data_IF_812586462399
#
_entry.id   IF_812586462399
#
_cell.length_a   1.000
_cell.length_b   1.000
_cell.length_c   1.000
_cell.angle_alpha   90.00
_cell.angle_beta   90.00
_cell.angle_gamma   90.00
#
_symmetry.space_group_name_H-M   'P 1'
#
loop_
_entity.id
_entity.type
_entity.pdbx_description
1 polymer ?
#
# COMPACT_ATOMS: atom_id res chain seq x y z
N UNK A 1 22.82 -27.93 -29.66
CA UNK A 1 21.09 -27.69 -29.62
C UNK A 1 20.43 -27.91 -28.53
N UNK A 2 21.28 -28.91 -27.75
CA UNK A 2 21.19 -28.46 -26.01
C UNK A 2 21.37 -27.21 -25.21
N UNK A 3 22.08 -26.55 -25.70
CA UNK A 3 22.34 -25.32 -25.19
C UNK A 3 21.31 -24.20 -25.82
N UNK A 4 20.44 -24.52 -26.79
CA UNK A 4 19.75 -23.55 -27.52
C UNK A 4 18.00 -24.13 -26.71
N UNK A 5 17.86 -25.24 -26.72
CA UNK A 5 16.66 -25.90 -25.35
C UNK A 5 17.03 -25.16 -24.18
N UNK A 6 18.22 -25.23 -23.87
CA UNK A 6 18.42 -24.30 -22.05
C UNK A 6 18.08 -23.07 -22.01
N UNK A 7 18.71 -22.51 -23.32
CA UNK A 7 17.86 -20.97 -23.39
C UNK A 7 16.75 -20.79 -23.56
N UNK A 8 15.69 -21.97 -24.13
CA UNK A 8 14.58 -21.61 -24.37
C UNK A 8 13.63 -21.84 -23.03
N UNK A 9 13.88 -23.09 -22.22
CA UNK A 9 13.62 -23.51 -21.22
C UNK A 9 13.46 -22.43 -19.86
N UNK A 10 15.01 -21.24 -20.23
CA UNK A 10 15.21 -20.46 -19.00
C UNK A 10 14.50 -19.03 -19.50
N UNK A 11 14.13 -19.47 -20.81
CA UNK A 11 13.42 -17.82 -21.29
C UNK A 11 12.17 -18.15 -20.50
N UNK A 12 11.68 -19.09 -20.72
CA UNK A 12 9.93 -19.72 -20.17
C UNK A 12 9.72 -19.15 -18.98
N UNK A 13 11.06 -19.88 -18.18
CA UNK A 13 10.53 -19.33 -17.00
C UNK A 13 10.32 -18.40 -16.27
N UNK A 14 11.68 -17.27 -16.87
CA UNK A 14 11.36 -16.23 -16.50
C UNK A 14 11.05 -15.35 -16.88
N UNK A 15 9.83 -16.02 -18.09
CA UNK A 15 8.97 -14.98 -18.01
C UNK A 15 7.52 -15.16 -17.46
N UNK A 16 7.37 -16.33 -16.90
CA UNK A 16 6.85 -16.79 -15.93
C UNK A 16 7.12 -15.89 -14.78
N UNK A 17 7.97 -16.30 -14.29
CA UNK A 17 8.55 -15.19 -13.31
C UNK A 17 8.18 -13.67 -12.85
N UNK A 18 8.38 -13.14 -14.51
CA UNK A 18 7.95 -11.45 -14.59
C UNK A 18 6.98 -11.51 -14.08
N UNK A 19 5.22 -12.27 -14.88
CA UNK A 19 4.30 -12.56 -14.79
C UNK A 19 3.53 -12.59 -13.49
N UNK A 20 4.11 -13.78 -12.90
CA UNK A 20 4.10 -13.67 -11.33
C UNK A 20 4.35 -12.21 -10.37
N UNK A 21 5.57 -11.92 -10.75
CA UNK A 21 6.32 -10.44 -9.83
C UNK A 21 4.93 -9.28 -10.24
N UNK A 22 4.44 -8.96 -11.69
CA UNK A 22 3.52 -8.26 -12.08
C UNK A 22 2.06 -8.28 -11.52
N UNK A 23 1.74 -9.70 -11.41
CA UNK A 23 0.65 -9.95 -10.41
C UNK A 23 0.72 -10.00 -8.82
N UNK A 24 2.01 -10.13 -8.62
CA UNK A 24 2.05 -9.31 -6.61
C UNK A 24 1.77 -7.76 -6.59
N UNK A 25 2.49 -7.38 -7.52
CA UNK A 25 2.73 -5.81 -7.44
C UNK A 25 1.09 -5.61 -7.45
N UNK A 26 0.40 -6.34 -8.32
CA UNK A 26 -0.89 -5.37 -8.22
C UNK A 26 -1.67 -5.92 -7.18
N UNK A 27 -1.61 -7.19 -6.62
CA UNK A 27 -2.19 -7.46 -5.63
C UNK A 27 -1.69 -6.81 -4.35
N UNK A 28 -0.21 -6.43 -4.25
CA UNK A 28 0.62 -5.21 -2.90
C UNK A 28 -0.24 -4.36 -3.20
N UNK A 29 -0.46 -3.54 -4.45
CA UNK A 29 -0.87 -2.14 -4.22
C UNK A 29 -2.71 -2.46 -3.89
N UNK A 30 -3.25 -3.46 -4.69
CA UNK A 30 -5.10 -2.94 -3.92
C UNK A 30 -4.89 -3.92 -2.45
N UNK A 31 -4.02 -4.63 -1.65
CA UNK A 31 -4.03 -4.58 -0.41
C UNK A 31 -3.60 -3.37 0.54
N UNK A 32 -2.74 -3.09 -0.13
CA UNK A 32 -2.38 -1.02 0.51
C UNK A 32 -3.80 -0.35 0.64
N UNK A 33 -4.29 -0.32 -0.65
CA UNK A 33 -5.57 0.74 -0.65
C UNK A 33 -6.84 0.51 -0.10
N UNK A 34 -6.98 -1.00 -0.13
CA UNK A 34 -7.50 -1.70 0.95
C UNK A 34 -7.52 -0.98 2.10
N UNK A 35 -6.26 -1.36 2.68
CA UNK A 35 -5.79 -0.98 4.26
C UNK A 35 -6.56 0.21 4.88
N UNK A 36 -5.51 1.45 3.35
CA UNK A 36 -5.81 2.51 3.68
C UNK A 36 -7.37 3.20 3.53
N UNK A 37 -8.17 2.58 2.77
CA UNK A 37 -9.84 2.27 3.13
C UNK A 37 -10.01 2.17 4.21
N UNK A 38 -10.03 1.28 4.89
CA UNK A 38 -10.42 0.82 5.98
C UNK A 38 -9.62 1.77 7.58
N UNK A 39 -8.96 2.10 7.14
CA UNK A 39 -8.21 3.25 8.53
C UNK A 39 -8.90 4.11 7.69
N UNK A 40 -9.70 4.74 6.69
CA UNK A 40 -10.18 6.34 6.56
C UNK A 40 -11.56 6.07 7.42
N UNK A 41 -12.20 4.92 6.68
CA UNK A 41 -12.98 4.57 7.45
C UNK A 41 -13.87 4.30 8.78
N UNK A 42 -13.19 4.11 9.41
CA UNK A 42 -12.66 4.39 10.92
C UNK A 42 -12.23 5.26 11.69
N UNK A 43 -11.32 6.27 10.95
CA UNK A 43 -11.48 7.43 11.24
C UNK A 43 -12.51 8.19 11.42
N UNK A 44 -13.12 8.35 10.51
CA UNK A 44 -14.31 9.35 9.69
C UNK A 44 -15.64 8.27 11.29
N UNK A 45 -15.84 7.30 11.05
CA UNK A 45 -16.68 6.39 12.19
C UNK A 45 -16.46 6.80 13.42
N UNK A 46 -15.14 6.63 14.01
CA UNK A 46 -14.78 7.50 15.37
C UNK A 46 -15.14 9.32 15.60
N UNK A 47 -14.56 9.86 14.40
CA UNK A 47 -15.28 11.27 14.77
C UNK A 47 -16.55 11.42 14.64
N UNK A 48 -17.43 10.27 13.84
CA UNK A 48 -18.49 10.76 13.74
C UNK A 48 -19.51 10.75 15.29
N UNK A 49 -18.89 8.86 16.18
CA UNK A 49 -19.40 8.99 17.38
C UNK A 49 -19.29 10.10 18.37
N UNK A 50 -17.84 10.62 18.40
CA UNK A 50 -17.58 11.83 18.93
C UNK A 50 -18.16 13.00 18.64
N UNK A 51 -18.52 13.11 17.82
CA UNK A 51 -19.42 14.20 17.62
C UNK A 51 -20.86 14.08 18.34
N UNK A 52 -21.31 12.90 17.70
CA UNK A 52 -22.53 12.63 18.34
C UNK A 52 -23.05 13.27 19.73
N UNK A 53 -21.80 12.55 20.61
CA UNK A 53 -21.50 12.42 21.76
C UNK A 53 -21.10 13.92 22.60
N UNK A 54 -20.62 14.67 21.50
CA UNK A 54 -20.47 16.32 22.02
C UNK A 54 -21.72 16.97 21.80
N UNK A 55 -22.69 16.71 20.81
CA UNK A 55 -23.79 17.05 20.62
C UNK A 55 -24.61 16.80 21.26
N UNK A 56 -24.98 15.81 21.55
CA UNK A 56 -25.54 15.23 23.23
C UNK A 56 -25.34 15.39 24.25
N UNK A 57 -23.81 15.65 24.86
CA UNK A 57 -23.41 16.29 25.61
C UNK A 57 -23.98 18.36 26.23
N UNK A 58 -23.89 18.52 24.78
CA UNK A 58 -24.09 20.17 24.73
C UNK A 58 -25.46 20.31 24.88
N UNK A 59 -26.49 19.42 24.57
CA UNK A 59 -27.23 20.04 24.59
C UNK A 59 -28.19 19.70 26.34
N UNK A 60 -27.57 18.31 26.66
CA UNK A 60 -27.85 18.21 28.19
C UNK A 60 -27.30 19.64 28.81
N UNK A 61 -26.26 19.74 28.71
CA UNK A 61 -25.65 21.47 29.34
C UNK A 61 -26.79 22.16 29.67
N UNK A 62 -27.13 22.36 28.08
CA UNK A 62 -27.97 23.34 27.80
C UNK A 62 -29.23 23.72 28.59
N UNK A 63 -30.04 22.74 29.03
CA UNK A 63 -30.93 22.59 29.85
C UNK A 63 -31.12 22.56 31.07
N UNK A 64 -30.11 22.70 31.76
CA UNK A 64 -28.90 23.41 33.14
C UNK A 64 -30.00 24.13 33.54
N UNK A 65 -29.82 24.06 34.90
CA UNK A 65 -30.69 25.70 35.49
C UNK A 65 -29.55 26.50 35.94
N UNK A 66 -28.29 26.05 36.16
CA UNK A 66 -26.99 26.80 36.53
C UNK A 66 -26.08 27.51 35.91
N UNK A 67 -25.08 27.82 35.81
CA UNK A 67 -24.22 28.39 35.13
C UNK A 67 -23.31 27.37 34.30
N UNK A 68 -23.26 26.62 33.27
CA UNK A 68 -22.84 25.75 32.73
C UNK A 68 -21.39 25.95 32.35
N UNK A 69 -21.09 27.26 32.39
CA UNK A 69 -20.15 27.96 31.41
C UNK A 69 -18.61 27.20 31.65
N UNK A 70 -18.40 26.77 32.38
CA UNK A 70 -17.17 26.45 32.11
C UNK A 70 -16.87 24.87 32.63
N UNK A 71 -18.05 23.87 32.31
CA UNK A 71 -18.90 23.14 31.88
C UNK A 71 -18.25 22.92 30.28
N UNK A 72 -19.05 23.83 29.70
CA UNK A 72 -18.89 23.86 28.11
C UNK A 72 -17.44 24.11 27.72
N UNK A 73 -16.65 24.94 28.47
CA UNK A 73 -14.81 24.83 28.62
C UNK A 73 -14.31 23.05 28.21
N UNK A 74 -14.52 22.95 29.23
CA UNK A 74 -13.98 21.82 30.11
C UNK A 74 -14.58 20.34 29.11
N UNK A 75 -16.37 20.44 28.51
CA UNK A 75 -17.02 19.93 27.04
C UNK A 75 -15.92 19.56 26.11
N UNK A 76 -15.43 21.13 25.36
CA UNK A 76 -14.60 21.33 24.25
C UNK A 76 -13.57 20.91 24.39
N UNK A 77 -12.58 21.24 25.51
CA UNK A 77 -11.40 20.70 25.19
C UNK A 77 -11.63 19.23 25.41
N UNK A 78 -12.40 18.24 25.85
CA UNK A 78 -12.56 16.94 25.86
C UNK A 78 -12.75 16.36 24.61
N UNK A 79 -13.13 17.17 23.75
CA UNK A 79 -13.67 16.97 22.33
C UNK A 79 -12.44 17.53 21.49
N UNK A 80 -12.00 18.32 21.76
CA UNK A 80 -10.50 18.50 20.94
C UNK A 80 -9.30 17.63 21.53
N UNK A 81 -9.56 16.99 22.10
CA UNK A 81 -8.55 16.09 22.93
C UNK A 81 -8.59 15.10 21.76
N UNK A 82 -9.73 14.54 22.12
CA UNK A 82 -10.21 13.27 21.66
C UNK A 82 -9.73 13.03 19.51
N UNK A 83 -10.61 14.61 19.54
CA UNK A 83 -9.70 14.58 17.81
C UNK A 83 -9.15 14.47 17.49
N UNK A 84 -7.65 15.39 18.36
CA UNK A 84 -6.52 15.44 18.22
C UNK A 84 -5.91 13.78 17.84
N UNK A 85 -6.15 13.49 19.07
CA UNK A 85 -5.92 11.95 18.86
C UNK A 85 -6.32 11.11 17.80
N UNK A 86 -7.13 11.04 17.31
CA UNK A 86 -7.50 10.39 16.55
C UNK A 86 -7.08 10.63 15.40
N UNK A 87 -6.66 12.10 15.25
CA UNK A 87 -6.18 12.50 13.49
C UNK A 87 -4.57 12.34 13.96
N UNK A 88 -4.23 12.06 15.18
CA UNK A 88 -2.55 12.05 15.48
C UNK A 88 -2.69 9.92 14.89
N UNK A 89 -3.33 9.05 15.39
CA UNK A 89 -3.24 7.87 15.79
C UNK A 89 -3.51 7.14 13.84
N UNK A 90 -4.35 7.91 13.06
CA UNK A 90 -4.49 8.38 11.94
C UNK A 90 -2.95 8.37 11.24
N UNK A 91 -2.54 9.41 11.32
CA UNK A 91 -1.41 9.91 10.46
C UNK A 91 -0.58 9.11 10.82
N UNK A 92 -0.25 8.44 12.01
CA UNK A 92 1.06 7.44 12.44
C UNK A 92 0.87 5.80 11.59
N UNK A 93 -0.45 5.59 11.56
CA UNK A 93 -1.08 4.16 10.73
C UNK A 93 -0.96 4.53 9.72
N UNK A 94 -1.16 5.50 8.94
CA UNK A 94 -1.19 6.18 7.41
C UNK A 94 0.83 6.68 7.09
N UNK A 95 1.05 6.88 7.70
CA UNK A 95 1.95 6.64 7.31
C UNK A 95 3.32 5.34 7.33
N UNK A 96 2.80 4.61 8.36
CA UNK A 96 3.42 3.31 7.96
C UNK A 96 2.86 2.16 7.25
N UNK A 97 1.60 2.55 6.63
CA UNK A 97 1.02 1.86 5.82
C UNK A 97 1.82 2.27 4.55
N UNK A 98 2.11 3.57 4.35
CA UNK A 98 2.58 3.88 3.27
C UNK A 98 4.09 3.86 3.09
N UNK A 99 5.00 3.16 4.23
CA UNK A 99 6.52 3.54 4.24
C UNK A 99 6.75 1.82 3.85
N UNK A 100 5.34 0.74 4.59
CA UNK A 100 5.49 -0.25 4.22
C UNK A 100 5.68 -0.85 2.36
N UNK A 101 3.98 -0.14 2.38
CA UNK A 101 3.82 0.07 0.81
C UNK A 101 5.28 0.46 -0.19
N UNK A 102 5.87 1.46 0.31
CA UNK A 102 6.85 1.80 -0.81
C UNK A 102 8.23 1.03 -0.63
N UNK A 103 8.47 0.21 0.33
CA UNK A 103 9.23 -0.62 0.55
C UNK A 103 9.61 -1.78 -0.12
N UNK A 104 8.09 -2.27 0.44
CA UNK A 104 7.48 -3.40 -0.69
C UNK A 104 7.87 -3.35 -2.06
N UNK A 105 6.65 -2.56 -2.78
CA UNK A 105 6.65 -1.52 -4.34
C UNK A 105 8.38 -1.52 -4.59
N UNK A 106 9.53 -0.82 -3.95
CA UNK A 106 10.67 -0.83 -4.42
C UNK A 106 11.90 -2.27 -4.81
N UNK A 107 11.37 -3.23 -3.65
CA UNK A 107 11.90 -4.44 -3.89
C UNK A 107 11.44 -5.13 -5.14
N UNK A 108 10.16 -5.30 -5.30
CA UNK A 108 9.57 -5.58 -6.51
C UNK A 108 9.77 -5.11 -7.40
N UNK A 109 10.27 -4.32 -8.01
CA UNK A 109 10.73 -2.91 -9.13
C UNK A 109 12.11 -3.65 -9.55
N UNK A 110 12.84 -3.97 -8.20
CA UNK A 110 14.35 -4.70 -7.74
C UNK A 110 14.35 -5.63 -9.36
N UNK A 111 13.32 -6.65 -8.12
CA UNK A 111 13.14 -7.84 -8.79
C UNK A 111 12.71 -8.05 -10.44
N UNK A 112 11.91 -7.32 -10.42
CA UNK A 112 11.26 -7.17 -12.07
C UNK A 112 12.60 -6.76 -12.85
N UNK A 113 13.60 -5.49 -12.51
CA UNK A 113 14.47 -5.37 -13.33
C UNK A 113 15.41 -6.24 -13.54
N UNK A 114 15.93 -7.45 -12.60
CA UNK A 114 16.73 -8.26 -12.54
C UNK A 114 16.13 -9.23 -13.19
N UNK A 115 15.04 -9.72 -13.59
CA UNK A 115 14.66 -10.54 -14.14
C UNK A 115 14.37 -10.01 -16.04
N UNK A 116 13.76 -8.59 -15.91
CA UNK A 116 14.20 -8.50 -17.19
C UNK A 116 15.60 -8.06 -17.86
N UNK A 117 16.72 -8.44 -16.89
CA UNK A 117 18.32 -7.78 -17.26
C UNK A 117 18.32 -9.59 -17.70
N UNK A 118 17.89 -10.40 -17.03
CA UNK A 118 18.04 -11.76 -17.45
C UNK A 118 17.48 -12.13 -18.93
N UNK A 119 16.30 -12.20 -19.03
CA UNK A 119 15.70 -12.29 -20.23
C UNK A 119 16.52 -11.71 -21.45
N UNK A 120 16.69 -10.43 -21.01
CA UNK A 120 17.47 -9.13 -22.55
C UNK A 120 19.27 -10.23 -22.72
N UNK A 121 19.49 -10.86 -21.84
CA UNK A 121 20.76 -11.90 -21.74
C UNK A 121 20.46 -13.07 -22.49
N UNK A 122 19.65 -13.83 -22.25
CA UNK A 122 19.08 -15.22 -22.84
C UNK A 122 18.24 -14.75 -24.57
N UNK A 123 18.16 -13.82 -24.56
CA UNK A 123 17.75 -13.21 -26.06
C UNK A 123 18.97 -13.34 -26.71
N UNK A 124 19.93 -12.31 -26.24
CA UNK A 124 21.19 -12.05 -27.10
C UNK A 124 22.40 -13.75 -27.32
N UNK A 125 21.98 -14.29 -26.78
CA UNK A 125 22.72 -15.94 -26.36
C UNK A 125 22.15 -16.42 -27.18
N UNK A 126 20.52 -16.60 -27.37
CA UNK A 126 19.98 -17.37 -28.57
C UNK A 126 20.31 -16.50 -30.01
N UNK A 127 20.23 -14.93 -30.24
CA UNK A 127 20.43 -14.49 -31.30
C UNK A 127 22.02 -14.71 -31.14
N UNK A 128 23.15 -15.14 -30.85
CA UNK A 128 24.08 -15.53 -30.87
C UNK A 128 24.25 -17.17 -31.57
N UNK A 129 23.47 -18.26 -31.09
CA UNK A 129 23.64 -19.47 -31.30
C UNK A 129 22.56 -19.43 -32.80
N UNK A 130 21.37 -18.55 -33.14
CA UNK A 130 21.16 -18.68 -34.38
C UNK A 130 21.70 -18.16 -35.38
N UNK A 131 22.63 -17.28 -35.03
CA UNK A 131 23.39 -16.45 -36.36
C UNK A 131 24.73 -18.14 -36.58
N UNK A 132 25.14 -18.28 -35.42
CA UNK A 132 26.15 -19.39 -35.87
C UNK A 132 25.49 -20.06 -36.64
N UNK A 133 24.37 -20.62 -36.23
CA UNK A 133 24.04 -21.76 -36.96
C UNK A 133 23.64 -21.53 -38.50
N UNK A 134 23.17 -20.12 -38.75
CA UNK A 134 23.20 -19.65 -40.20
C UNK A 134 24.44 -19.04 -40.55
N UNK A 135 25.57 -19.33 -40.19
CA UNK A 135 27.03 -18.91 -40.36
C UNK A 135 27.83 -20.28 -40.86
N UNK A 136 27.49 -21.57 -40.19
CA UNK A 136 28.13 -22.80 -40.39
C UNK A 136 27.28 -23.53 -41.28
N UNK A 137 26.26 -23.01 -41.91
CA UNK A 137 25.71 -23.64 -43.31
C UNK A 137 26.50 -23.08 -44.38
#
# INVERSE_FOLDING_TARGET
>A
MEQFEVIQTELYKNQNLLEELEFEMKQNQSRFEAKMNELFYKKNHLKNIIDEKFQVSKQYLSCLKWDTTEDFVALQKLFDSYSDSIDSSFARHSLRLEEQYKKSSKDYKMQKLQVEEIIKQLYREKNKLENKNVEGE
#
